data_IF_842663342296
#
_entry.id   IF_842663342296
#
_cell.length_a   1.000
_cell.length_b   1.000
_cell.length_c   1.000
_cell.angle_alpha   90.00
_cell.angle_beta   90.00
_cell.angle_gamma   90.00
#
_symmetry.space_group_name_H-M   'P 1'
#
loop_
_entity.id
_entity.type
_entity.pdbx_description
1 polymer ?
#
# COMPACT_ATOMS: atom_id res chain seq x y z
N UNK A 1 -51.02 -12.70 36.06
CA UNK A 1 -51.65 -12.37 34.36
C UNK A 1 -50.85 -13.58 33.39
N UNK A 2 -51.80 -14.10 32.70
CA UNK A 2 -50.69 -14.62 31.35
C UNK A 2 -50.61 -14.04 30.35
N UNK A 3 -50.99 -12.44 30.20
CA UNK A 3 -50.45 -11.41 29.28
C UNK A 3 -48.76 -11.27 29.71
N UNK A 4 -48.55 -11.61 30.79
CA UNK A 4 -47.44 -10.59 31.11
C UNK A 4 -46.51 -11.78 30.41
N UNK A 5 -46.57 -13.28 30.71
CA UNK A 5 -45.62 -14.65 30.27
C UNK A 5 -45.75 -14.86 28.78
N UNK A 6 -46.57 -14.39 28.24
CA UNK A 6 -46.69 -14.06 26.57
C UNK A 6 -45.38 -13.04 26.19
N UNK A 7 -46.03 -11.96 26.85
CA UNK A 7 -44.76 -10.90 26.83
C UNK A 7 -43.04 -11.35 26.77
N UNK A 8 -43.33 -11.52 28.22
CA UNK A 8 -41.39 -12.24 28.65
C UNK A 8 -41.12 -13.32 27.52
N UNK A 9 -42.19 -14.16 26.77
CA UNK A 9 -41.61 -15.07 26.46
C UNK A 9 -40.75 -14.20 24.83
N UNK A 10 -41.67 -13.61 24.35
CA UNK A 10 -41.68 -12.63 23.22
C UNK A 10 -39.74 -11.98 23.38
N UNK A 11 -40.49 -11.40 24.51
CA UNK A 11 -38.87 -10.40 24.69
C UNK A 11 -38.02 -11.45 25.19
N UNK A 12 -38.03 -13.01 25.63
CA UNK A 12 -36.75 -13.73 25.78
C UNK A 12 -36.62 -14.12 24.34
N UNK A 13 -37.10 -14.40 23.76
CA UNK A 13 -36.53 -14.71 22.58
C UNK A 13 -35.75 -13.49 21.46
N UNK A 14 -36.72 -12.54 21.70
CA UNK A 14 -35.82 -11.46 20.98
C UNK A 14 -34.07 -11.13 21.49
N UNK A 15 -34.03 -11.37 22.77
CA UNK A 15 -32.85 -11.23 23.61
C UNK A 15 -32.07 -12.28 23.22
N UNK A 16 -32.62 -13.36 22.78
CA UNK A 16 -31.63 -14.65 22.73
C UNK A 16 -31.00 -13.93 20.58
N UNK A 17 -31.91 -14.00 20.45
CA UNK A 17 -31.70 -13.79 18.99
C UNK A 17 -30.80 -12.75 18.30
N UNK A 18 -30.57 -11.62 19.62
CA UNK A 18 -29.70 -10.27 19.89
C UNK A 18 -28.45 -10.63 20.21
N UNK A 19 -28.39 -11.69 21.02
CA UNK A 19 -26.95 -11.85 21.81
C UNK A 19 -26.45 -12.80 20.80
N UNK A 20 -27.25 -13.87 20.30
CA UNK A 20 -26.61 -14.95 19.63
C UNK A 20 -25.71 -14.42 17.83
N UNK A 21 -26.69 -13.22 17.34
CA UNK A 21 -26.63 -12.50 16.77
C UNK A 21 -24.91 -11.65 16.35
N UNK A 22 -25.22 -10.71 17.90
CA UNK A 22 -23.99 -10.06 18.29
C UNK A 22 -22.59 -11.41 18.52
N UNK A 23 -23.03 -12.79 19.11
CA UNK A 23 -21.75 -13.40 19.61
C UNK A 23 -21.07 -14.20 17.90
N UNK A 24 -22.29 -14.28 17.04
CA UNK A 24 -21.67 -14.75 15.90
C UNK A 24 -20.67 -13.58 15.08
N UNK A 25 -21.09 -12.30 15.04
CA UNK A 25 -20.18 -11.42 14.27
C UNK A 25 -18.90 -11.46 14.99
N UNK A 26 -18.92 -10.78 16.75
CA UNK A 26 -17.55 -10.76 17.58
C UNK A 26 -16.84 -12.22 17.13
N UNK A 27 -17.57 -13.31 16.80
CA UNK A 27 -16.95 -14.58 16.18
C UNK A 27 -15.98 -14.39 14.84
N UNK A 28 -16.41 -14.35 14.35
CA UNK A 28 -16.60 -14.05 12.92
C UNK A 28 -15.10 -12.82 12.85
N UNK A 29 -15.56 -11.28 13.63
CA UNK A 29 -14.00 -10.30 13.68
C UNK A 29 -12.91 -11.21 14.47
N UNK A 30 -13.21 -11.53 15.37
CA UNK A 30 -12.20 -12.44 16.37
C UNK A 30 -11.17 -13.86 15.68
N UNK A 31 -11.77 -14.06 14.23
CA UNK A 31 -11.09 -15.05 14.01
C UNK A 31 -10.78 -14.30 12.65
N UNK A 32 -10.92 -13.39 11.60
CA UNK A 32 -10.28 -12.49 10.72
C UNK A 32 -9.42 -11.41 11.06
N UNK A 33 -8.43 -11.49 11.35
CA UNK A 33 -7.46 -10.52 11.05
C UNK A 33 -7.71 -10.00 9.41
N UNK A 34 -8.22 -8.83 9.12
CA UNK A 34 -8.15 -8.23 7.70
C UNK A 34 -6.74 -7.24 7.50
N UNK A 35 -5.77 -7.91 6.69
CA UNK A 35 -4.41 -6.84 6.84
C UNK A 35 -5.18 -5.85 5.88
N UNK A 36 -5.32 -4.91 6.57
CA UNK A 36 -5.89 -3.53 5.50
C UNK A 36 -4.78 -2.38 5.40
N UNK A 37 -4.48 -3.09 4.67
CA UNK A 37 -3.18 -1.75 3.71
C UNK A 37 -3.76 -0.36 4.17
N UNK A 38 -3.09 0.13 4.76
CA UNK A 38 -2.93 1.17 4.81
C UNK A 38 -3.54 2.32 3.69
N UNK A 39 -2.61 2.24 2.80
CA UNK A 39 -2.39 2.87 1.41
C UNK A 39 -3.20 1.51 0.24
N UNK A 40 -3.64 2.08 -0.81
CA UNK A 40 -4.16 1.23 -1.15
C UNK A 40 -4.01 2.01 -2.89
N UNK A 41 -4.23 3.33 -2.78
CA UNK A 41 -3.58 4.33 -4.52
C UNK A 41 -2.39 5.25 -3.98
N UNK A 42 -2.16 5.57 -5.12
CA UNK A 42 -1.27 7.17 -5.41
C UNK A 42 -1.53 8.27 -5.10
N UNK A 43 -2.79 8.28 -4.99
CA UNK A 43 -4.11 9.34 -4.69
C UNK A 43 -3.96 9.18 -2.98
N UNK A 44 -4.02 8.22 -2.41
CA UNK A 44 -4.52 8.07 -1.31
C UNK A 44 -2.58 8.43 -0.38
N UNK A 45 -1.62 8.46 -1.03
CA UNK A 45 -0.13 8.94 -0.41
C UNK A 45 0.22 9.64 -0.66
N UNK A 46 -0.58 10.51 -1.82
CA UNK A 46 -0.53 12.29 -2.01
C UNK A 46 -1.82 13.10 -1.41
N UNK A 47 -2.31 12.44 -0.85
CA UNK A 47 -3.74 13.02 0.16
C UNK A 47 -3.00 13.00 1.49
N UNK A 48 -2.27 12.30 1.89
CA UNK A 48 -1.73 12.16 3.63
C UNK A 48 -0.09 12.78 4.10
N UNK A 49 0.38 13.08 4.94
CA UNK A 49 1.74 12.97 5.16
C UNK A 49 2.34 11.69 6.12
N UNK A 50 1.55 11.37 6.56
CA UNK A 50 1.88 10.04 7.80
C UNK A 50 2.68 9.04 7.17
N UNK A 51 2.55 8.50 5.94
CA UNK A 51 3.54 7.86 5.63
C UNK A 51 4.14 8.25 4.36
N UNK A 52 5.59 8.42 4.72
CA UNK A 52 6.59 9.30 3.91
C UNK A 52 6.82 8.22 2.75
N UNK A 53 7.11 8.72 1.44
CA UNK A 53 7.36 7.91 0.60
C UNK A 53 8.59 8.38 -0.57
N UNK A 54 9.32 7.84 -0.87
CA UNK A 54 10.32 8.24 -2.40
C UNK A 54 10.93 7.35 -3.08
N UNK A 55 12.10 7.35 -3.73
CA UNK A 55 12.38 6.67 -4.98
C UNK A 55 13.82 6.74 -4.72
N UNK A 56 14.66 5.73 -5.60
CA UNK A 56 15.88 5.54 -5.92
C UNK A 56 16.08 7.11 -6.45
N UNK A 57 17.40 7.53 -6.52
CA UNK A 57 17.98 9.15 -6.33
C UNK A 57 18.58 8.64 -7.91
N UNK A 58 18.57 9.67 -8.61
CA UNK A 58 18.68 10.08 -10.09
C UNK A 58 18.33 8.49 -10.87
N UNK A 59 17.06 7.80 -10.11
CA UNK A 59 16.64 6.82 -11.23
C UNK A 59 15.89 7.36 -11.96
N UNK A 60 15.33 6.26 -12.94
CA UNK A 60 14.20 6.58 -14.01
C UNK A 60 12.94 6.69 -13.59
N UNK A 61 12.50 6.25 -12.34
CA UNK A 61 11.00 6.57 -11.85
C UNK A 61 11.34 8.39 -11.25
N UNK A 62 12.88 8.52 -10.74
CA UNK A 62 13.26 10.32 -10.57
C UNK A 62 12.49 11.07 -11.18
N UNK A 63 13.47 11.09 -12.25
CA UNK A 63 13.16 11.70 -13.27
C UNK A 63 11.68 11.58 -13.89
N UNK A 64 10.59 10.30 -13.45
CA UNK A 64 9.38 10.51 -14.22
C UNK A 64 8.45 11.37 -13.34
N UNK A 65 8.77 11.37 -11.86
CA UNK A 65 8.21 12.25 -10.72
C UNK A 65 8.52 13.55 -11.50
N UNK A 66 9.50 14.06 -11.47
CA UNK A 66 10.37 15.35 -11.66
C UNK A 66 9.08 16.17 -13.18
N UNK A 67 9.40 15.25 -14.04
CA UNK A 67 9.05 15.85 -15.60
C UNK A 67 7.85 15.15 -15.43
N UNK A 68 7.21 14.82 -14.77
CA UNK A 68 5.56 14.65 -15.24
C UNK A 68 4.16 15.95 -15.08
N UNK A 69 3.66 15.87 -15.85
CA UNK A 69 2.79 17.12 -16.04
C UNK A 69 1.15 16.76 -15.47
N UNK A 70 1.02 15.44 -14.68
CA UNK A 70 -0.06 15.04 -14.03
C UNK A 70 -0.12 15.68 -12.77
N UNK A 71 -1.27 16.44 -12.38
CA UNK A 71 -1.10 17.13 -11.51
C UNK A 71 -1.26 16.29 -10.06
N UNK A 72 -1.49 15.35 -9.62
CA UNK A 72 -1.39 14.24 -8.81
C UNK A 72 0.13 13.74 -8.69
N UNK A 73 0.62 13.70 -9.73
CA UNK A 73 2.38 13.11 -9.38
C UNK A 73 3.26 14.43 -9.30
N UNK A 74 2.78 15.76 -9.89
CA UNK A 74 3.70 16.67 -9.50
C UNK A 74 3.63 17.21 -7.83
N UNK A 75 2.55 17.01 -7.10
CA UNK A 75 2.37 17.18 -5.74
C UNK A 75 3.18 16.56 -5.19
N UNK A 76 3.30 14.90 -5.56
CA UNK A 76 3.96 13.71 -5.27
C UNK A 76 5.35 14.04 -5.69
N UNK A 77 5.68 14.61 -6.63
CA UNK A 77 7.27 15.19 -7.03
C UNK A 77 7.63 16.51 -5.42
N UNK A 78 6.58 17.74 -5.65
CA UNK A 78 7.07 19.21 -4.50
C UNK A 78 7.39 18.18 -3.25
N UNK A 79 6.22 17.35 -3.07
CA UNK A 79 6.43 16.62 -1.59
C UNK A 79 8.12 15.88 -0.95
N UNK A 80 8.23 15.01 -2.68
CA UNK A 80 9.90 14.34 -2.20
C UNK A 80 11.22 15.61 -2.80
N UNK A 81 10.53 16.12 -3.46
CA UNK A 81 11.55 17.18 -3.55
C UNK A 81 11.77 18.53 -2.22
N UNK A 82 10.81 19.06 -1.56
CA UNK A 82 10.95 19.29 -0.29
C UNK A 82 11.68 18.50 0.93
N UNK A 83 11.64 17.76 0.50
CA UNK A 83 12.12 16.42 1.49
C UNK A 83 12.83 15.61 1.21
N UNK A 84 14.31 16.13 1.01
CA UNK A 84 15.57 15.44 0.57
C UNK A 84 15.92 13.96 1.06
N UNK A 85 15.59 13.87 2.25
CA UNK A 85 15.97 12.48 3.23
C UNK A 85 14.85 10.91 2.33
N UNK A 86 13.98 11.10 1.68
CA UNK A 86 13.02 10.62 1.34
C UNK A 86 13.73 9.48 0.01
N UNK A 87 14.94 9.92 -0.44
CA UNK A 87 15.51 9.47 -1.75
C UNK A 87 16.21 8.76 -0.93
N UNK A 88 16.71 7.67 -2.00
CA UNK A 88 17.37 6.14 -1.32
C UNK A 88 18.33 5.93 -2.58
N UNK A 89 19.55 5.56 -2.11
CA UNK A 89 20.85 5.59 -3.40
C UNK A 89 20.99 3.79 -3.93
N UNK A 90 20.50 3.21 -3.22
CA UNK A 90 19.95 2.07 -3.57
C UNK A 90 18.66 0.97 -3.41
N UNK A 91 18.60 -0.04 -3.97
CA UNK A 91 17.43 -0.48 -4.20
C UNK A 91 17.32 -1.54 -2.71
N UNK A 92 18.17 -1.87 -2.24
CA UNK A 92 18.49 -2.44 -1.34
C UNK A 92 18.19 -1.79 0.17
N UNK A 93 18.64 -0.32 0.26
CA UNK A 93 19.08 0.69 1.40
C UNK A 93 17.22 1.07 1.27
N UNK A 94 16.83 0.90 -0.02
CA UNK A 94 15.48 1.48 0.37
C UNK A 94 14.39 -0.03 0.65
N UNK A 95 14.76 -0.84 0.44
CA UNK A 95 13.79 -2.28 0.69
C UNK A 95 13.81 -2.03 2.48
N UNK A 96 15.46 -2.05 3.10
CA UNK A 96 15.75 -1.97 4.24
C UNK A 96 15.14 -1.16 5.71
N UNK A 97 14.73 0.01 4.49
CA UNK A 97 14.15 1.32 4.96
C UNK A 97 12.70 0.80 5.25
N UNK A 98 12.34 0.32 4.04
CA UNK A 98 10.43 -0.37 4.26
C UNK A 98 10.48 -1.06 5.40
N UNK A 99 11.17 -1.92 5.91
CA UNK A 99 10.88 -2.80 6.87
C UNK A 99 10.76 -2.23 7.63
N UNK A 100 12.16 -1.21 8.30
CA UNK A 100 12.66 -0.69 9.53
C UNK A 100 11.52 0.30 10.01
N UNK A 101 10.67 1.05 9.00
CA UNK A 101 9.60 1.83 9.45
C UNK A 101 8.17 1.58 9.78
N UNK A 102 8.37 0.02 9.72
CA UNK A 102 6.68 -0.38 10.43
C UNK A 102 5.24 0.33 9.62
N UNK A 103 5.53 0.45 8.12
CA UNK A 103 4.15 0.81 7.60
C UNK A 103 4.41 2.42 7.62
N UNK A 104 5.37 3.07 7.90
CA UNK A 104 5.77 4.66 7.89
C UNK A 104 6.07 5.12 6.87
N UNK A 105 7.26 4.20 6.28
CA UNK A 105 7.70 4.59 4.60
C UNK A 105 6.93 3.56 3.57
N UNK A 106 7.07 4.04 2.16
CA UNK A 106 6.84 3.77 1.21
C UNK A 106 7.72 3.97 0.08
N UNK A 107 8.31 2.85 -0.83
CA UNK A 107 9.13 3.27 -1.38
C UNK A 107 9.14 2.80 -3.17
N UNK A 108 8.99 3.86 -4.16
CA UNK A 108 8.51 3.35 -5.44
C UNK A 108 9.28 3.42 -6.29
N UNK A 109 9.44 1.80 -6.77
CA UNK A 109 10.09 1.42 -7.59
C UNK A 109 9.33 0.29 -8.80
N UNK A 110 10.36 -0.04 -9.77
CA UNK A 110 9.74 -0.83 -10.87
C UNK A 110 8.81 -2.13 -10.66
N UNK A 111 8.44 -2.59 -11.36
CA UNK A 111 7.37 -3.46 -11.21
C UNK A 111 7.91 -4.95 -10.73
N UNK A 112 9.04 -5.04 -11.89
CA UNK A 112 9.62 -6.60 -11.90
C UNK A 112 10.45 -6.79 -10.45
N UNK A 113 10.80 -5.61 -10.14
CA UNK A 113 11.80 -5.52 -8.91
C UNK A 113 10.88 -5.44 -7.53
N UNK A 114 9.40 -4.81 -7.75
CA UNK A 114 8.50 -5.57 -6.33
C UNK A 114 8.23 -6.75 -6.35
N UNK A 115 7.78 -7.09 -7.45
CA UNK A 115 6.95 -8.29 -7.43
C UNK A 115 7.91 -9.47 -7.25
N UNK A 116 9.14 -9.52 -7.76
CA UNK A 116 10.46 -9.87 -7.07
C UNK A 116 10.84 -10.28 -5.56
N UNK A 117 11.36 -9.10 -5.28
CA UNK A 117 10.80 -8.52 -3.73
C UNK A 117 10.00 -9.23 -2.85
N UNK A 118 8.92 -9.51 -3.14
CA UNK A 118 7.55 -9.50 -2.39
C UNK A 118 7.42 -11.01 -2.35
N UNK A 119 8.30 -11.99 -3.63
CA UNK A 119 9.03 -13.44 -3.37
C UNK A 119 9.53 -13.81 -2.71
N UNK A 120 10.83 -13.00 -1.82
CA UNK A 120 11.23 -13.49 -1.45
C UNK A 120 11.10 -13.30 0.57
N UNK A 121 11.64 -14.17 0.74
CA UNK A 121 11.81 -14.02 2.32
C UNK A 121 12.40 -12.77 3.01
N UNK A 122 11.66 -11.89 3.99
CA UNK A 122 10.86 -12.95 4.97
C UNK A 122 9.25 -12.69 4.49
N UNK A 123 8.98 -12.42 3.17
CA UNK A 123 7.61 -11.56 2.80
C UNK A 123 7.03 -10.80 3.91
N UNK A 124 7.80 -9.57 3.77
CA UNK A 124 7.50 -8.51 4.81
C UNK A 124 7.14 -7.06 3.58
N UNK A 125 7.46 -7.40 2.48
CA UNK A 125 7.00 -5.79 1.97
C UNK A 125 5.80 -7.17 1.02
N UNK A 126 4.73 -5.67 0.65
CA UNK A 126 3.83 -5.79 -0.56
C UNK A 126 3.54 -5.02 -1.82
N UNK A 127 3.58 -5.22 -3.03
CA UNK A 127 2.92 -4.69 -3.59
C UNK A 127 1.36 -3.92 -3.45
N UNK A 128 1.24 -2.45 -3.35
CA UNK A 128 -0.39 -1.85 -3.18
C UNK A 128 -0.60 -0.70 -4.96
N UNK A 129 -1.53 -1.24 -4.95
CA UNK A 129 -2.30 -0.60 -6.54
C UNK A 129 -1.86 -0.92 -7.52
N UNK A 130 -2.02 -0.05 -8.91
CA UNK A 130 -1.53 -0.49 -10.32
C UNK A 130 -0.62 0.04 -10.31
N UNK A 131 0.24 -0.32 -11.24
CA UNK A 131 1.13 0.71 -11.95
C UNK A 131 0.88 2.19 -12.27
N UNK A 132 2.45 2.66 -12.44
CA UNK A 132 2.19 4.11 -12.52
C UNK A 132 2.30 5.02 -13.79
N UNK A 133 3.01 3.63 -14.23
CA UNK A 133 2.98 4.00 -16.05
C UNK A 133 3.40 2.39 -16.73
N UNK A 134 3.28 2.68 -17.80
CA UNK A 134 3.43 1.42 -18.96
C UNK A 134 5.31 1.63 -19.32
N UNK A 135 6.23 1.11 -18.48
CA UNK A 135 7.15 0.69 -19.03
C UNK A 135 8.03 -0.65 -19.62
N UNK A 136 8.94 -1.23 -20.37
CA UNK A 136 9.44 -2.01 -20.67
C UNK A 136 11.07 -2.15 -20.37
N UNK A 137 12.17 -3.24 -20.21
CA UNK A 137 12.91 -3.58 -20.33
C UNK A 137 13.55 -4.01 -22.02
N UNK A 138 14.96 -3.18 -22.02
CA UNK A 138 15.34 -3.23 -23.85
C UNK A 138 16.64 -3.37 -23.59
N UNK A 139 17.81 -3.89 -24.51
CA UNK A 139 19.34 -4.08 -24.78
C UNK A 139 19.02 -3.09 -25.38
N UNK A 140 19.85 -1.91 -25.08
CA UNK A 140 20.12 -0.84 -25.52
C UNK A 140 21.61 -0.73 -26.55
N UNK A 141 22.13 -0.74 -27.30
CA UNK A 141 23.47 -0.62 -27.97
C UNK A 141 23.82 1.01 -28.60
N UNK A 142 25.43 0.92 -28.55
CA UNK A 142 25.52 2.25 -29.35
C UNK A 142 24.92 3.05 -30.22
N UNK A 143 24.43 4.12 -30.62
CA UNK A 143 24.46 4.85 -32.07
C UNK A 143 24.95 4.57 -32.89
N UNK A 144 24.33 3.42 -33.73
CA UNK A 144 25.54 3.09 -35.19
C UNK A 144 26.52 1.89 -34.75
N UNK A 145 25.96 1.18 -33.76
CA UNK A 145 26.66 -0.10 -34.01
C UNK A 145 25.75 -1.43 -34.36
N UNK A 146 26.53 -2.21 -35.17
CA UNK A 146 26.37 -3.01 -36.16
C UNK A 146 25.63 -4.46 -35.51
N UNK A 147 25.65 -4.32 -33.99
CA UNK A 147 24.69 -5.40 -33.32
C UNK A 147 23.26 -4.95 -33.05
N UNK A 148 22.73 -3.71 -33.57
CA UNK A 148 21.30 -3.36 -33.62
C UNK A 148 20.57 -3.99 -34.10
#
# INVERSE_FOLDING_TARGET
SVSGRIVGSVWWFFTLILISSYTANLAAFLTVERMVAPINSPEDLASQTEVQYGTLLHGSTWDFFRRSQITLYGKMWEFMNSRKHVFVRTYDEGIQRVRASKGKYALLIESPKNDYTNEREPCDTMKVGRNLDAKGFGVATPLGSPLR
#
